data_IF_959779114277
#
_entry.id   IF_959779114277
#
_cell.length_a   1.000
_cell.length_b   1.000
_cell.length_c   1.000
_cell.angle_alpha   90.00
_cell.angle_beta   90.00
_cell.angle_gamma   90.00
#
_symmetry.space_group_name_H-M   'P 1'
#
loop_
_entity.id
_entity.type
_entity.pdbx_description
1 polymer ?
#
# COMPACT_ATOMS: atom_id res chain seq x y z
N UNK A 1 -12.54 15.26 5.23
CA UNK A 1 -12.28 13.78 4.05
C UNK A 1 -13.45 14.18 3.59
N UNK A 2 -13.16 14.37 2.00
CA UNK A 2 -14.22 14.49 1.25
C UNK A 2 -15.10 13.67 0.50
N UNK A 3 -15.27 12.47 1.56
CA UNK A 3 -15.79 11.24 0.64
C UNK A 3 -15.10 10.16 -0.55
N UNK A 4 -13.93 10.79 -0.62
CA UNK A 4 -13.55 10.23 -1.83
C UNK A 4 -13.18 10.80 -3.10
N UNK A 5 -14.34 12.04 -3.29
CA UNK A 5 -14.60 12.93 -4.34
C UNK A 5 -13.01 13.35 -4.95
N UNK A 6 -11.90 13.32 -4.36
CA UNK A 6 -10.73 13.40 -4.54
C UNK A 6 -9.60 12.33 -4.20
N UNK A 7 -8.79 11.60 -5.38
CA UNK A 7 -7.82 11.08 -5.06
C UNK A 7 -6.63 11.31 -5.57
N UNK A 8 -5.28 11.04 -4.51
CA UNK A 8 -4.03 11.98 -4.95
C UNK A 8 -3.12 10.53 -4.76
N UNK A 9 -1.98 10.51 -5.77
CA UNK A 9 -1.36 8.87 -6.21
C UNK A 9 -0.18 9.26 -5.37
N UNK A 10 -0.25 8.42 -3.77
CA UNK A 10 0.33 8.83 -2.98
C UNK A 10 1.47 7.52 -2.92
N UNK A 11 2.19 7.23 -4.06
CA UNK A 11 3.40 5.97 -4.22
C UNK A 11 2.67 4.66 -4.29
N UNK A 12 3.48 3.80 -3.87
CA UNK A 12 3.43 2.15 -4.59
C UNK A 12 3.15 2.10 -6.40
N UNK A 13 3.89 2.94 -6.72
CA UNK A 13 3.13 3.43 -8.56
C UNK A 13 4.05 1.75 -9.02
N UNK A 14 4.89 1.26 -8.80
CA UNK A 14 5.82 -0.19 -9.55
C UNK A 14 4.99 -1.66 -8.40
N UNK A 15 4.37 -1.35 -7.82
CA UNK A 15 3.23 -2.41 -7.22
C UNK A 15 2.57 -3.61 -8.11
N UNK A 16 2.09 -2.58 -9.41
CA UNK A 16 1.20 -2.65 -10.44
C UNK A 16 -0.48 -3.11 -9.92
N UNK A 17 -0.70 -4.40 -9.03
CA UNK A 17 -1.62 -4.74 -8.59
C UNK A 17 -1.85 -5.15 -7.25
N UNK A 18 -2.44 -3.83 -6.43
CA UNK A 18 -2.87 -3.99 -5.14
C UNK A 18 -4.24 -5.28 -4.85
N UNK A 19 -3.78 -6.14 -4.21
CA UNK A 19 -4.87 -7.19 -3.82
C UNK A 19 -5.71 -6.78 -2.52
N UNK A 20 -4.88 -6.21 -1.40
CA UNK A 20 -5.48 -5.78 -0.56
C UNK A 20 -5.22 -4.98 0.33
N UNK A 21 -5.80 -3.91 0.94
CA UNK A 21 -5.88 -2.74 1.50
C UNK A 21 -6.45 -2.65 3.16
N UNK A 22 -6.11 -2.74 4.02
CA UNK A 22 -6.56 -2.70 5.72
C UNK A 22 -6.36 -1.52 6.10
N UNK A 23 -7.07 -0.97 6.82
CA UNK A 23 -7.24 0.55 7.64
C UNK A 23 -7.01 -0.18 9.43
N UNK A 24 -6.78 0.23 9.91
CA UNK A 24 -6.56 0.41 11.76
C UNK A 24 -7.54 0.73 11.52
N UNK A 25 -8.38 -0.17 13.20
CA UNK A 25 -9.86 0.38 12.98
C UNK A 25 -9.70 2.10 13.66
N UNK A 26 -8.87 2.27 14.57
CA UNK A 26 -8.85 3.07 15.67
C UNK A 26 -8.06 4.36 15.21
N UNK A 27 -6.98 4.30 14.25
CA UNK A 27 -5.85 4.61 13.99
C UNK A 27 -5.71 5.16 12.66
N UNK A 28 -6.41 6.36 11.82
CA UNK A 28 -6.51 6.33 10.60
C UNK A 28 -5.18 6.96 9.63
N UNK A 29 -4.02 6.98 10.78
CA UNK A 29 -2.82 7.40 10.01
C UNK A 29 -1.97 5.97 9.57
N UNK A 30 -2.64 4.30 9.65
CA UNK A 30 -2.11 3.46 9.84
C UNK A 30 -3.10 2.63 8.72
N UNK A 31 -2.13 2.09 7.81
CA UNK A 31 -2.70 1.40 6.72
C UNK A 31 -1.84 0.04 6.51
N UNK A 32 -2.42 -0.53 5.97
CA UNK A 32 -1.45 -1.71 5.22
C UNK A 32 -1.93 -2.31 3.79
N UNK A 33 -1.40 -2.66 2.91
CA UNK A 33 -1.34 -2.58 1.50
C UNK A 33 -0.69 -4.28 1.05
N UNK A 34 -1.35 -5.22 0.46
CA UNK A 34 -0.51 -6.50 0.31
C UNK A 34 -0.63 -6.07 -1.39
N UNK A 35 1.01 -5.75 -1.90
CA UNK A 35 0.79 -5.78 -3.53
C UNK A 35 1.66 -7.26 -4.07
N UNK A 36 0.90 -7.62 -5.32
CA UNK A 36 1.36 -8.83 -5.47
C UNK A 36 2.59 -8.65 -6.30
N UNK A 37 2.70 -7.24 -7.08
CA UNK A 37 3.63 -6.87 -7.97
C UNK A 37 3.59 -7.87 -9.49
N UNK A 38 4.77 -8.02 -10.17
CA UNK A 38 4.65 -8.46 -11.45
C UNK A 38 3.90 -10.34 -11.37
N UNK A 39 2.94 -10.55 -12.15
CA UNK A 39 1.97 -12.13 -11.85
C UNK A 39 3.48 -13.11 -11.91
N UNK A 40 4.42 -12.56 -13.67
CA UNK A 40 4.88 -13.97 -14.06
C UNK A 40 6.61 -13.59 -14.02
N UNK A 41 6.77 -12.44 -13.07
CA UNK A 41 8.52 -12.43 -12.75
C UNK A 41 8.69 -12.15 -11.31
N UNK A 42 10.19 -12.54 -10.81
CA UNK A 42 10.22 -11.98 -9.74
C UNK A 42 10.46 -11.14 -9.58
N UNK A 43 9.70 -10.17 -8.63
CA UNK A 43 9.91 -8.77 -8.44
C UNK A 43 9.70 -8.51 -6.87
N UNK A 44 10.80 -7.57 -6.11
CA UNK A 44 10.77 -6.87 -5.10
C UNK A 44 9.88 -6.02 -4.67
N UNK A 45 8.44 -5.97 -5.39
CA UNK A 45 7.56 -5.08 -5.15
C UNK A 45 6.55 -5.86 -4.85
N UNK A 46 6.46 -7.00 -4.92
CA UNK A 46 5.83 -8.47 -3.92
C UNK A 46 6.32 -7.86 -2.75
N UNK A 47 5.30 -7.60 -2.07
CA UNK A 47 5.23 -7.81 -0.54
C UNK A 47 4.37 -7.03 0.64
N UNK A 48 4.35 -7.03 1.63
CA UNK A 48 3.16 -6.19 2.19
C UNK A 48 3.81 -4.55 2.70
N UNK A 49 3.06 -3.49 2.51
CA UNK A 49 3.23 -2.19 2.53
C UNK A 49 2.75 -2.13 3.83
N UNK A 50 3.23 -1.28 4.81
CA UNK A 50 2.67 -0.48 5.99
C UNK A 50 2.95 1.42 5.80
N UNK A 51 1.98 2.23 6.34
CA UNK A 51 1.88 3.15 6.29
C UNK A 51 1.88 3.43 8.02
N UNK A 52 2.58 4.53 8.36
CA UNK A 52 1.65 5.44 9.70
C UNK A 52 1.49 6.51 9.34
N UNK A 53 1.80 7.25 8.47
CA UNK A 53 1.29 8.75 7.88
C UNK A 53 0.44 8.43 7.11
N UNK A 54 -0.77 8.11 6.96
CA UNK A 54 -1.74 8.04 6.36
C UNK A 54 -1.55 8.18 4.80
N UNK A 55 -0.55 7.07 4.53
CA UNK A 55 -0.40 6.89 3.04
C UNK A 55 0.69 7.65 2.46
N UNK A 56 1.50 8.65 2.93
CA UNK A 56 2.51 9.59 2.93
C UNK A 56 3.81 8.73 2.47
N UNK A 57 4.49 8.10 3.89
CA UNK A 57 5.74 7.02 2.81
C UNK A 57 5.31 5.37 3.29
N UNK A 58 5.39 4.64 2.91
CA UNK A 58 5.16 3.11 2.37
C UNK A 58 6.79 2.73 2.82
N UNK A 59 6.71 1.85 4.06
CA UNK A 59 7.62 0.84 4.85
C UNK A 59 6.83 -0.60 4.47
N UNK A 60 7.95 -0.95 3.19
CA UNK A 60 8.20 -2.77 3.12
C UNK A 60 8.17 -3.83 4.13
N UNK A 61 7.43 -4.76 5.08
CA UNK A 61 7.49 -5.84 6.15
C UNK A 61 8.19 -6.48 5.92
N UNK A 62 7.92 -7.18 4.17
CA UNK A 62 8.52 -8.43 3.84
C UNK A 62 9.07 -8.50 2.82
N UNK A 63 10.48 -9.03 2.97
CA UNK A 63 11.15 -9.02 1.46
C UNK A 63 11.69 -10.79 1.84
N UNK A 64 11.29 -11.41 0.58
CA UNK A 64 11.80 -12.30 0.59
C UNK A 64 12.84 -12.83 0.24
#
# INVERSE_FOLDING_TARGET
MDGGKTWQHNGLEETHHIGRIVLHPSNPDIAWVAALGHLYSPNRERGVFMTKDGGKTWKTRFCQ
#
